data_IF_992536407228
#
_entry.id   IF_992536407228
#
_cell.length_a   1.000
_cell.length_b   1.000
_cell.length_c   1.000
_cell.angle_alpha   90.00
_cell.angle_beta   90.00
_cell.angle_gamma   90.00
#
_symmetry.space_group_name_H-M   'P 1'
#
loop_
_entity.id
_entity.type
_entity.pdbx_description
1 polymer ?
#
# COMPACT_ATOMS: atom_id res chain seq x y z
N UNK A 1 -4.42 8.77 -10.33
CA UNK A 1 -3.84 8.56 -9.22
C UNK A 1 -4.19 9.07 -7.88
N UNK A 2 -5.19 8.33 -7.13
CA UNK A 2 -5.46 8.96 -5.77
C UNK A 2 -4.26 9.28 -4.75
N UNK A 3 -4.08 10.71 -3.86
CA UNK A 3 -3.58 10.82 -3.23
C UNK A 3 -2.87 9.71 -2.16
N UNK A 4 -3.63 8.99 -1.85
CA UNK A 4 -3.45 7.83 -0.83
C UNK A 4 -1.81 7.07 -1.49
N UNK A 5 -1.94 6.89 -2.80
CA UNK A 5 -1.51 5.93 -3.53
C UNK A 5 0.32 6.81 -3.55
N UNK A 6 0.45 8.06 -3.60
CA UNK A 6 1.21 9.17 -3.60
C UNK A 6 1.81 9.05 -2.57
N UNK A 7 1.22 8.91 -1.34
CA UNK A 7 1.15 9.23 0.13
C UNK A 7 2.18 8.08 0.74
N UNK A 8 2.25 6.74 0.06
CA UNK A 8 2.00 5.94 0.41
C UNK A 8 3.34 5.29 0.09
N UNK A 9 4.07 5.81 -1.29
CA UNK A 9 4.91 5.16 -1.85
C UNK A 9 6.49 6.60 -1.55
N UNK A 10 5.56 7.89 -1.18
CA UNK A 10 6.89 9.26 -0.45
C UNK A 10 6.81 8.41 0.89
N UNK A 11 6.02 8.44 1.80
CA UNK A 11 6.41 7.79 3.23
C UNK A 11 7.61 6.88 3.12
N UNK A 12 7.12 6.02 2.33
CA UNK A 12 8.30 4.43 2.29
C UNK A 12 9.68 5.22 1.70
N UNK A 13 9.52 5.56 1.05
CA UNK A 13 10.93 6.42 0.71
C UNK A 13 11.99 7.08 1.98
N UNK A 14 10.92 7.79 2.10
CA UNK A 14 11.07 9.31 3.21
C UNK A 14 12.00 8.26 4.60
N UNK A 15 11.22 7.16 4.71
CA UNK A 15 11.70 5.87 5.80
C UNK A 15 13.20 5.03 5.73
N UNK A 16 13.65 5.07 4.30
CA UNK A 16 14.76 4.14 3.55
C UNK A 16 14.19 2.87 3.44
N UNK A 17 12.47 2.37 3.17
CA UNK A 17 12.49 1.50 3.59
C UNK A 17 12.10 0.59 2.01
N UNK A 18 13.09 0.05 2.03
CA UNK A 18 13.05 -1.16 0.47
C UNK A 18 11.65 -2.26 -0.17
N UNK A 19 11.44 -1.97 -1.12
CA UNK A 19 10.30 -2.85 -1.28
C UNK A 19 10.61 -4.56 -1.16
N UNK A 20 12.10 -4.71 -1.03
CA UNK A 20 12.54 -5.72 -0.70
C UNK A 20 12.46 -6.08 1.25
N UNK A 21 12.43 -5.40 1.04
CA UNK A 21 12.33 -5.34 2.89
C UNK A 21 10.95 -5.95 3.22
N UNK A 22 9.99 -4.99 2.86
CA UNK A 22 8.55 -4.92 2.92
C UNK A 22 8.23 -6.22 2.57
N UNK A 23 8.67 -6.83 1.08
CA UNK A 23 8.76 -8.45 0.72
C UNK A 23 8.98 -9.45 1.70
N UNK A 24 10.21 -9.41 2.23
CA UNK A 24 10.65 -9.94 3.38
C UNK A 24 9.77 -10.16 4.53
N UNK A 25 9.34 -9.39 5.03
CA UNK A 25 8.11 -9.00 6.14
C UNK A 25 6.67 -9.82 6.18
N UNK A 26 6.39 -8.92 4.95
CA UNK A 26 4.92 -9.73 4.97
C UNK A 26 4.64 -11.11 3.91
N UNK A 27 5.62 -11.07 2.84
CA UNK A 27 5.78 -12.03 1.97
C UNK A 27 4.67 -11.49 1.02
N UNK A 28 4.18 -10.24 0.93
CA UNK A 28 3.47 -9.85 -0.42
C UNK A 28 4.94 -9.42 -1.54
N UNK A 29 4.38 -10.03 -2.79
CA UNK A 29 5.17 -10.02 -3.94
C UNK A 29 5.36 -8.59 -4.30
N UNK A 30 6.97 -8.30 -4.69
CA UNK A 30 7.22 -6.79 -4.97
C UNK A 30 6.45 -6.33 -6.39
N UNK A 31 5.53 -7.30 -7.08
CA UNK A 31 5.08 -6.72 -8.27
C UNK A 31 3.29 -6.21 -7.61
N UNK A 32 3.26 -6.68 -6.48
CA UNK A 32 1.73 -6.16 -6.07
C UNK A 32 2.31 -4.63 -4.90
N UNK A 33 2.98 -4.66 -4.22
CA UNK A 33 3.79 -3.77 -3.75
C UNK A 33 4.37 -2.35 -4.60
N UNK A 34 4.66 -2.83 -5.71
CA UNK A 34 4.54 -1.72 -7.21
C UNK A 34 3.34 -1.14 -7.61
N UNK A 35 2.19 -2.20 -7.70
CA UNK A 35 0.82 -2.04 -7.84
C UNK A 35 0.06 -1.31 -6.49
N UNK A 36 0.39 -1.52 -5.83
CA UNK A 36 0.04 -0.54 -4.45
C UNK A 36 0.61 1.06 -4.67
N UNK A 37 1.79 0.98 -4.51
CA UNK A 37 2.25 2.65 -5.40
C UNK A 37 1.76 3.09 -6.40
N UNK A 38 1.92 2.37 -7.65
CA UNK A 38 1.48 2.95 -8.81
C UNK A 38 -0.88 2.66 -8.81
N UNK A 39 -1.91 2.23 -7.42
CA UNK A 39 -2.62 2.57 -7.68
C UNK A 39 -3.82 1.34 -8.46
N UNK A 40 -3.15 0.28 -9.48
CA UNK A 40 -3.59 -0.49 -10.23
C UNK A 40 -3.37 -2.02 -9.86
N UNK A 41 -4.15 -2.30 -9.13
CA UNK A 41 -4.84 -3.17 -7.98
C UNK A 41 -5.86 -4.17 -8.84
N UNK A 42 -6.39 -3.35 -9.82
CA UNK A 42 -7.19 -4.25 -10.77
C UNK A 42 -7.03 -5.89 -10.72
N UNK A 43 -6.40 -6.30 -11.04
CA UNK A 43 -6.22 -7.70 -10.65
C UNK A 43 -5.80 -8.85 -9.43
N UNK A 44 -6.54 -7.77 -8.68
CA UNK A 44 -6.74 -8.20 -6.86
C UNK A 44 -8.08 -8.13 -6.66
N UNK A 45 -8.62 -9.01 -6.13
CA UNK A 45 -10.13 -8.74 -4.99
C UNK A 45 -10.27 -7.74 -4.25
N UNK A 46 -11.33 -7.12 -3.87
CA UNK A 46 -11.12 -5.70 -3.18
C UNK A 46 -10.89 -6.31 -1.79
N UNK A 47 -10.90 -7.39 -1.00
CA UNK A 47 -10.65 -8.18 0.14
C UNK A 47 -9.06 -7.88 0.12
N UNK A 48 -8.34 -8.28 -0.99
CA UNK A 48 -6.72 -8.68 -1.07
C UNK A 48 -6.06 -7.32 -0.92
N UNK A 49 -6.81 -6.37 -2.21
CA UNK A 49 -6.65 -4.92 -1.87
C UNK A 49 -6.60 -4.10 -0.08
N UNK A 50 -7.64 -4.43 -0.05
CA UNK A 50 -7.43 -3.75 1.37
C UNK A 50 -6.74 -4.44 2.14
N UNK A 51 -6.30 -5.65 2.34
CA UNK A 51 -5.30 -6.34 3.14
C UNK A 51 -3.87 -5.73 2.68
N UNK A 52 -3.51 -6.09 1.71
CA UNK A 52 -2.29 -5.81 0.98
C UNK A 52 -2.01 -4.00 1.37
N UNK A 53 -2.58 -3.19 1.13
CA UNK A 53 -2.82 -2.13 1.54
C UNK A 53 -2.83 -1.51 2.91
N UNK A 54 -2.96 -2.01 3.90
CA UNK A 54 -2.91 -2.16 5.09
C UNK A 54 -1.76 -2.38 5.86
N UNK A 55 -1.45 -3.82 5.16
CA UNK A 55 -0.07 -4.42 5.62
C UNK A 55 1.16 -4.01 5.32
N UNK A 56 1.32 -3.21 3.90
CA UNK A 56 2.23 -2.09 3.40
C UNK A 56 2.11 -1.01 4.37
N UNK A 57 1.15 -0.06 4.97
CA UNK A 57 0.48 0.70 5.36
C UNK A 57 1.86 0.64 6.58
N UNK A 58 1.26 -0.57 7.64
CA UNK A 58 1.91 -0.55 8.81
C UNK A 58 3.30 -0.76 8.95
N UNK A 59 4.10 -1.49 7.53
CA UNK A 59 5.50 -1.41 7.43
C UNK A 59 6.47 -0.20 7.40
N UNK A 60 5.36 0.84 6.75
CA UNK A 60 6.40 2.04 7.14
C UNK A 60 5.82 3.02 8.07
N UNK A 61 4.93 2.24 9.04
CA UNK A 61 4.59 3.29 9.92
C UNK A 61 3.27 4.11 9.48
N UNK A 62 2.91 3.93 8.79
CA UNK A 62 1.15 4.35 8.31
C UNK A 62 0.45 3.93 9.76
N UNK A 63 -0.58 4.94 9.62
CA UNK A 63 -1.69 4.71 10.63
C UNK A 63 -3.02 3.50 9.45
N UNK A 64 -3.06 2.64 9.90
CA UNK A 64 -4.09 1.98 8.92
C UNK A 64 -5.78 2.67 9.03
N UNK A 65 -5.93 3.22 10.06
CA UNK A 65 -7.29 3.94 10.60
C UNK A 65 -7.54 4.99 9.01
N UNK A 66 -6.11 5.92 8.94
CA UNK A 66 -6.11 6.84 7.67
C UNK A 66 -6.42 6.16 6.67
N UNK A 67 -5.34 5.16 6.38
CA UNK A 67 -5.81 4.82 5.20
C UNK A 67 -6.79 3.95 4.59
N UNK A 68 -7.55 3.14 5.58
CA UNK A 68 -9.26 2.49 5.47
C UNK A 68 -9.92 3.79 5.08
N UNK A 69 -9.90 4.79 5.73
CA UNK A 69 -10.80 6.27 4.90
C UNK A 69 -10.35 6.87 3.69
N UNK A 70 -9.33 6.83 3.73
CA UNK A 70 -9.07 7.37 2.46
C UNK A 70 -9.32 6.24 1.02
N UNK A 71 -9.09 5.30 1.41
CA UNK A 71 -9.55 3.82 0.45
C UNK A 71 -11.35 3.99 0.01
N UNK A 72 -11.90 4.13 1.39
CA UNK A 72 -13.53 4.21 1.33
C UNK A 72 -13.86 5.39 0.24
N UNK A 73 -12.90 6.67 0.46
CA UNK A 73 -13.05 7.60 -0.74
C UNK A 73 -12.52 7.26 -1.98
N UNK A 74 -11.75 6.65 -2.44
CA UNK A 74 -10.92 6.19 -3.77
C UNK A 74 -11.73 5.66 -4.73
N UNK A 75 -12.06 4.78 -4.63
CA UNK A 75 -13.11 3.40 -4.83
C UNK A 75 -14.51 3.96 -5.19
N UNK A 76 -14.90 5.01 -5.01
CA UNK A 76 -16.09 5.36 -5.63
C UNK A 76 -15.59 5.36 -7.93
#
# INVERSE_FOLDING_TARGET
>A
MSDLYKNLKTLRKEKGISLEDINKRTKINISTLKAIESGDLSSLTRTYQRLFIIAYAAEIGANPEDIIKDSEESIE
#
